data_IF_091306764273
#
_entry.id   IF_091306764273
#
_cell.length_a   1.000
_cell.length_b   1.000
_cell.length_c   1.000
_cell.angle_alpha   90.00
_cell.angle_beta   90.00
_cell.angle_gamma   90.00
#
_symmetry.space_group_name_H-M   'P 1'
#
loop_
_entity.id
_entity.type
_entity.pdbx_description
1 polymer ?
#
# COMPACT_ATOMS: atom_id res chain seq x y z
N UNK A 1 -0.83 6.50 57.28
CA UNK A 1 0.92 6.75 56.60
C UNK A 1 0.75 5.68 55.55
N UNK A 2 1.14 6.27 55.05
CA UNK A 2 0.32 5.61 53.46
C UNK A 2 1.87 4.69 52.33
N UNK A 3 1.19 4.48 51.07
CA UNK A 3 0.90 4.79 49.91
C UNK A 3 0.74 3.47 48.82
N UNK A 4 -0.74 3.85 48.13
CA UNK A 4 -0.82 2.88 47.25
C UNK A 4 0.12 4.06 46.19
N UNK A 5 1.08 3.90 45.39
CA UNK A 5 1.52 4.31 44.49
C UNK A 5 0.70 4.19 43.62
N UNK A 6 -0.39 4.48 42.79
CA UNK A 6 -0.99 4.80 41.79
C UNK A 6 -1.40 6.28 41.02
N UNK A 7 0.75 6.86 40.91
CA UNK A 7 0.42 7.50 39.90
C UNK A 7 1.30 8.00 38.87
N UNK A 8 0.87 6.75 37.85
CA UNK A 8 1.98 6.97 36.99
C UNK A 8 0.76 7.68 36.27
N UNK A 9 1.26 8.64 35.33
CA UNK A 9 0.67 10.05 34.38
C UNK A 9 -0.51 9.02 33.19
N UNK A 10 -0.86 7.57 33.21
CA UNK A 10 -0.41 7.43 31.37
C UNK A 10 -2.35 6.90 31.25
N UNK A 11 -3.28 7.67 32.60
CA UNK A 11 -4.38 7.56 31.74
C UNK A 11 -5.04 8.93 31.58
N UNK A 12 -4.47 10.23 31.29
CA UNK A 12 -4.12 11.33 31.05
C UNK A 12 -3.54 11.02 29.83
N UNK A 13 -2.31 10.56 29.73
CA UNK A 13 -1.67 10.29 27.87
C UNK A 13 -2.86 9.82 27.42
N UNK A 14 -3.54 9.00 27.46
CA UNK A 14 -4.21 7.79 26.46
C UNK A 14 -5.38 9.26 26.06
N UNK A 15 -5.68 9.68 26.86
CA UNK A 15 -7.07 11.06 26.50
C UNK A 15 -6.07 12.10 26.13
N UNK A 16 -4.52 12.36 26.14
CA UNK A 16 -4.03 13.25 24.95
C UNK A 16 -3.68 12.72 23.65
N UNK A 17 -3.27 10.85 23.50
CA UNK A 17 -3.14 10.63 22.49
C UNK A 17 -4.14 10.22 21.47
N UNK A 18 -5.58 10.43 22.24
CA UNK A 18 -6.94 10.72 21.43
C UNK A 18 -6.58 12.06 20.51
N UNK A 19 -6.12 13.09 21.27
CA UNK A 19 -5.74 14.41 20.50
C UNK A 19 -4.71 14.20 19.44
N UNK A 20 -4.07 13.58 19.64
CA UNK A 20 -2.78 12.92 18.53
C UNK A 20 -3.71 13.03 17.15
N UNK A 21 -5.05 12.88 17.18
CA UNK A 21 -5.56 12.78 15.63
C UNK A 21 -6.62 13.85 15.42
N UNK A 22 -5.96 15.54 15.93
CA UNK A 22 -6.48 16.33 15.86
C UNK A 22 -5.51 17.74 16.53
N UNK A 23 -4.40 17.75 15.92
CA UNK A 23 -3.16 19.53 15.25
C UNK A 23 -2.61 18.71 14.42
N UNK A 24 -2.57 18.81 13.38
CA UNK A 24 -1.76 19.63 12.24
C UNK A 24 -2.68 20.12 11.17
N UNK A 25 -3.25 21.27 11.29
CA UNK A 25 -4.18 21.37 10.44
C UNK A 25 -3.45 23.25 9.98
N UNK A 26 -2.89 22.70 8.86
CA UNK A 26 -1.95 23.52 8.18
C UNK A 26 -1.81 23.20 6.40
N UNK A 27 -2.70 22.10 5.87
CA UNK A 27 -2.27 22.00 4.22
C UNK A 27 -4.01 21.35 3.79
N UNK A 28 -4.99 21.91 4.41
CA UNK A 28 -6.40 21.52 3.68
C UNK A 28 -6.81 22.89 3.51
N UNK A 29 -6.77 23.48 2.88
CA UNK A 29 -6.68 25.15 2.66
C UNK A 29 -6.53 25.51 0.77
N UNK A 30 -6.91 24.80 0.21
CA UNK A 30 -7.67 25.43 -1.30
C UNK A 30 -8.50 24.70 -1.54
N UNK A 31 -9.32 24.22 -1.63
CA UNK A 31 -10.93 24.07 -2.73
C UNK A 31 -10.19 23.40 -3.75
N UNK A 32 -9.76 22.08 -3.96
CA UNK A 32 -9.35 20.86 -4.69
C UNK A 32 -9.78 19.67 -3.80
N UNK A 33 -11.03 19.00 -3.91
CA UNK A 33 -11.18 17.86 -3.26
C UNK A 33 -9.58 16.97 -3.26
N UNK A 34 -9.63 16.07 -2.57
CA UNK A 34 -7.93 15.66 -2.75
C UNK A 34 -8.40 14.92 -4.36
N UNK A 35 -7.88 14.86 -5.18
CA UNK A 35 -8.09 14.06 -6.65
C UNK A 35 -7.92 12.47 -5.91
N UNK A 36 -8.73 11.43 -6.32
CA UNK A 36 -9.00 10.27 -5.84
C UNK A 36 -7.99 9.33 -6.60
N UNK A 37 -7.01 8.93 -6.41
CA UNK A 37 -6.34 8.15 -7.46
C UNK A 37 -6.92 6.96 -7.03
N UNK A 38 -7.07 5.88 -8.34
CA UNK A 38 -6.88 4.18 -8.35
C UNK A 38 -5.92 3.84 -8.61
N UNK A 39 -5.38 2.46 -8.19
CA UNK A 39 -4.14 1.82 -8.61
C UNK A 39 -4.38 0.78 -9.08
N UNK A 40 -3.89 0.57 -10.70
CA UNK A 40 -4.16 -0.71 -11.03
C UNK A 40 -2.44 -1.53 -10.97
N UNK A 41 -3.04 -2.87 -10.62
CA UNK A 41 -2.07 -3.72 -10.38
C UNK A 41 -2.13 -4.93 -11.26
N UNK A 42 -0.92 -4.86 -12.19
CA UNK A 42 -1.07 -5.78 -13.55
C UNK A 42 0.09 -6.55 -13.15
N UNK A 43 -0.21 -7.86 -13.53
CA UNK A 43 1.06 -8.63 -13.47
C UNK A 43 1.99 -8.47 -15.01
N UNK A 44 3.50 -7.84 -14.92
CA UNK A 44 4.32 -7.60 -16.01
C UNK A 44 5.07 -8.64 -16.20
N UNK A 45 5.48 -9.68 -15.55
CA UNK A 45 6.19 -10.28 -15.95
C UNK A 45 6.12 -12.11 -14.86
N UNK A 46 6.78 -12.85 -15.46
CA UNK A 46 6.52 -14.44 -14.33
C UNK A 46 8.26 -15.16 -14.77
N UNK A 47 8.80 -15.29 -14.13
CA UNK A 47 9.80 -15.89 -13.94
C UNK A 47 10.04 -17.05 -13.22
N UNK A 48 9.76 -18.12 -14.04
CA UNK A 48 9.95 -19.47 -13.67
C UNK A 48 8.22 -19.77 -13.19
N UNK A 49 7.65 -20.16 -11.93
CA UNK A 49 6.06 -20.40 -11.51
C UNK A 49 5.31 -19.79 -10.35
N UNK A 50 4.36 -19.55 -10.65
CA UNK A 50 3.42 -18.66 -9.84
C UNK A 50 2.86 -19.67 -9.07
N UNK A 51 2.43 -20.05 -7.53
CA UNK A 51 2.04 -20.84 -7.05
C UNK A 51 0.27 -20.31 -7.22
N UNK A 52 -0.28 -19.24 -7.42
CA UNK A 52 -1.04 -18.69 -7.79
C UNK A 52 -1.98 -18.81 -9.20
N UNK A 53 -0.84 -19.68 -10.23
CA UNK A 53 -1.12 -19.09 -11.60
C UNK A 53 -1.03 -17.99 -12.53
N UNK A 54 -0.97 -16.48 -11.53
CA UNK A 54 -0.81 -15.45 -12.50
C UNK A 54 0.38 -15.63 -13.60
N UNK A 55 -0.53 -14.91 -14.40
CA UNK A 55 -0.13 -14.49 -16.30
C UNK A 55 -0.23 -13.03 -16.26
N UNK A 56 1.12 -12.86 -17.39
CA UNK A 56 1.62 -11.55 -17.34
C UNK A 56 0.18 -11.03 -18.67
N UNK A 57 -0.50 -9.68 -17.72
CA UNK A 57 -1.67 -9.30 -18.82
C UNK A 57 -2.81 -9.39 -17.87
N UNK A 58 -3.14 -9.68 -16.66
CA UNK A 58 -3.54 -10.14 -15.37
C UNK A 58 -3.24 -9.12 -14.53
N UNK A 59 -4.66 -8.47 -14.21
CA UNK A 59 -4.81 -6.80 -13.33
C UNK A 59 -5.64 -7.54 -12.26
N UNK A 60 -5.45 -6.56 -11.32
CA UNK A 60 -6.41 -6.13 -10.21
C UNK A 60 -6.59 -4.84 -9.82
N UNK A 61 -7.63 -3.93 -9.68
CA UNK A 61 -8.11 -2.71 -8.97
C UNK A 61 -7.85 -2.72 -7.59
N UNK A 62 -7.37 -1.42 -6.64
CA UNK A 62 -7.05 -0.66 -5.92
C UNK A 62 -7.81 0.47 -5.97
N UNK A 63 -8.97 0.89 -5.02
CA UNK A 63 -9.34 1.71 -5.03
C UNK A 63 -10.21 2.36 -3.86
N UNK A 64 -9.62 3.57 -3.27
CA UNK A 64 -9.84 4.05 -1.23
C UNK A 64 -8.94 3.53 -0.73
N UNK A 65 -9.67 2.57 -0.46
CA UNK A 65 -8.92 1.57 1.25
C UNK A 65 -9.61 -0.06 0.82
N UNK A 66 -9.97 -0.07 -0.35
CA UNK A 66 -10.45 -1.85 -0.61
C UNK A 66 -10.18 -2.04 -2.38
N UNK A 67 -10.06 -3.05 -2.05
CA UNK A 67 -9.64 -4.24 -3.56
C UNK A 67 -11.10 -3.46 -4.53
N UNK A 68 -11.00 -3.17 -5.72
CA UNK A 68 -12.67 -2.83 -6.14
C UNK A 68 -12.54 -4.03 -7.69
N UNK A 69 -11.68 -4.78 -7.73
CA UNK A 69 -11.69 -5.52 -8.37
C UNK A 69 -10.47 -6.74 -8.15
N UNK A 70 -10.82 -8.32 -8.08
CA UNK A 70 -9.43 -8.75 -8.02
C UNK A 70 -9.12 -9.72 -9.07
N UNK A 71 -9.97 -9.65 -9.78
CA UNK A 71 -9.68 -10.52 -11.20
C UNK A 71 -9.55 -11.96 -10.81
N UNK A 72 -8.31 -12.51 -11.29
CA UNK A 72 -8.21 -14.11 -10.89
C UNK A 72 -8.29 -14.16 -9.07
N UNK A 73 -8.17 -13.07 -8.45
CA UNK A 73 -7.50 -13.21 -6.77
C UNK A 73 -6.33 -12.66 -6.80
N UNK A 74 -6.25 -12.00 -5.80
CA UNK A 74 -5.19 -11.33 -5.51
C UNK A 74 -4.17 -12.72 -3.86
N UNK A 75 -2.96 -12.91 -4.15
CA UNK A 75 -2.20 -13.80 -3.76
C UNK A 75 -1.72 -12.72 -2.18
N UNK A 76 -1.79 -13.56 -0.96
CA UNK A 76 -1.49 -12.95 -0.04
C UNK A 76 0.14 -12.19 -0.11
N UNK A 77 1.01 -13.29 -1.18
CA UNK A 77 2.19 -12.58 -0.95
C UNK A 77 2.81 -11.25 -2.17
N UNK A 78 1.72 -11.17 -3.19
CA UNK A 78 1.86 -10.07 -3.75
C UNK A 78 0.97 -8.89 -3.02
N UNK A 79 0.05 -9.06 -1.95
CA UNK A 79 -0.48 -8.28 -1.05
C UNK A 79 0.49 -7.72 -0.28
N UNK A 80 1.24 -8.63 0.73
CA UNK A 80 2.37 -8.07 1.48
C UNK A 80 3.64 -7.20 0.94
N UNK A 81 3.63 -8.25 -0.47
CA UNK A 81 4.99 -6.73 -0.96
C UNK A 81 4.73 -5.03 -1.36
N UNK A 82 3.11 -5.15 -1.84
CA UNK A 82 2.88 -4.01 -2.16
C UNK A 82 2.55 -3.11 -0.88
N UNK A 83 1.13 -3.45 0.23
CA UNK A 83 0.71 -3.36 1.30
C UNK A 83 1.18 -1.67 1.98
N UNK A 84 2.39 -1.26 1.87
CA UNK A 84 3.10 -0.18 2.64
C UNK A 84 3.23 0.24 1.50
N UNK A 85 2.77 0.18 0.03
CA UNK A 85 3.63 1.26 -0.99
C UNK A 85 2.08 1.52 -1.63
N UNK A 86 1.03 1.05 -1.56
CA UNK A 86 -0.45 1.17 -1.80
C UNK A 86 -1.33 2.13 -1.36
N UNK A 87 -1.08 2.41 0.01
CA UNK A 87 -1.62 4.06 0.74
C UNK A 87 -0.83 5.02 0.50
N UNK A 88 0.48 5.42 0.53
CA UNK A 88 1.30 6.34 -0.38
C UNK A 88 0.69 6.85 -2.08
N UNK A 89 0.79 5.85 -2.54
CA UNK A 89 0.48 5.70 -3.94
C UNK A 89 -1.33 6.56 -4.49
N UNK A 90 -1.66 5.41 -3.57
CA UNK A 90 -3.43 6.14 -3.72
C UNK A 90 -3.54 7.58 -3.06
N UNK A 91 -2.89 7.81 -2.27
CA UNK A 91 -2.73 9.59 -1.89
C UNK A 91 -1.88 10.27 -2.61
N UNK A 92 -0.96 10.37 -3.63
CA UNK A 92 -0.77 10.55 -5.03
C UNK A 92 0.93 10.88 -4.71
N UNK A 93 1.69 9.87 -3.94
CA UNK A 93 3.24 10.01 -3.62
C UNK A 93 3.77 9.35 -4.64
N UNK A 94 4.62 10.21 -5.54
CA UNK A 94 5.13 9.71 -6.80
C UNK A 94 6.04 8.21 -6.32
N UNK A 95 5.39 7.80 -7.29
CA UNK A 95 5.89 6.21 -7.46
C UNK A 95 7.90 6.11 -7.54
N UNK A 96 8.32 7.66 -8.25
CA UNK A 96 9.63 7.84 -7.94
C UNK A 96 10.14 7.83 -6.76
N UNK A 97 9.23 8.74 -5.43
CA UNK A 97 9.65 8.97 -4.49
C UNK A 97 9.60 7.86 -3.76
N UNK A 98 8.66 7.18 -4.08
CA UNK A 98 8.53 6.06 -3.59
C UNK A 98 9.75 4.71 -3.81
N UNK A 99 10.68 5.30 -4.73
CA UNK A 99 11.82 3.97 -4.79
C UNK A 99 11.14 2.83 -5.85
N UNK A 100 10.11 2.71 -6.48
CA UNK A 100 9.87 1.76 -6.80
C UNK A 100 9.49 1.76 -8.76
N UNK A 101 9.90 2.98 -8.51
CA UNK A 101 9.78 3.71 -10.49
C UNK A 101 10.18 4.72 -11.34
N UNK A 102 10.68 4.71 -12.22
CA UNK A 102 11.27 5.63 -12.95
C UNK A 102 10.52 6.85 -13.06
N UNK A 103 9.22 6.82 -12.98
CA UNK A 103 7.63 7.15 -13.53
C UNK A 103 6.78 8.06 -12.24
N UNK A 104 6.31 9.22 -12.26
CA UNK A 104 5.69 9.62 -11.59
C UNK A 104 4.10 8.87 -10.66
N UNK A 105 3.68 8.01 -12.21
CA UNK A 105 2.54 7.61 -11.97
C UNK A 105 2.69 5.48 -11.97
N UNK A 106 4.13 5.07 -12.31
CA UNK A 106 4.29 3.76 -12.42
C UNK A 106 5.18 3.24 -11.30
N UNK A 107 4.99 1.86 -11.19
CA UNK A 107 6.24 2.08 -10.30
C UNK A 107 6.12 0.20 -10.44
N UNK A 108 6.99 -0.61 -9.78
CA UNK A 108 7.09 -2.20 -9.96
C UNK A 108 7.57 -2.60 -8.42
N UNK A 109 6.85 -3.72 -8.40
CA UNK A 109 7.35 -4.52 -7.09
C UNK A 109 7.13 -5.83 -7.80
N UNK A 110 7.97 -6.66 -6.52
CA UNK A 110 8.43 -7.90 -6.75
C UNK A 110 7.56 -8.91 -5.95
N UNK A 111 7.10 -10.22 -6.06
CA UNK A 111 6.87 -11.38 -5.22
C UNK A 111 7.83 -11.18 -4.16
N UNK A 112 7.90 -11.74 -3.10
CA UNK A 112 8.60 -12.09 -1.89
C UNK A 112 9.26 -13.44 -1.99
N UNK A 113 9.46 -14.29 -2.89
CA UNK A 113 9.32 -15.35 -3.11
C UNK A 113 10.90 -15.40 -2.88
N UNK A 114 11.51 -16.55 -1.89
CA UNK A 114 12.82 -16.31 -1.93
C UNK A 114 14.05 -17.10 -2.93
N UNK A 115 12.94 -17.78 -3.82
CA UNK A 115 13.96 -18.53 -5.05
C UNK A 115 14.78 -19.57 -4.51
N UNK A 116 15.56 -20.05 -5.52
CA UNK A 116 16.26 -21.10 -5.48
C UNK A 116 17.93 -20.83 -4.56
N UNK A 117 17.87 -21.76 -3.55
CA UNK A 117 17.62 -23.22 -3.54
C UNK A 117 16.49 -23.09 -2.98
N UNK A 118 15.71 -22.47 -1.76
CA UNK A 118 14.96 -22.87 -1.29
C UNK A 118 13.38 -22.81 -1.34
N UNK A 119 13.20 -22.49 -2.93
CA UNK A 119 11.84 -22.89 -3.32
C UNK A 119 11.99 -23.61 -4.88
N UNK A 120 11.30 -23.92 -5.62
CA UNK A 120 11.04 -24.16 -6.95
C UNK A 120 11.43 -23.02 -8.21
N UNK A 121 11.46 -21.77 -7.09
CA UNK A 121 11.61 -20.32 -8.08
C UNK A 121 10.74 -20.33 -8.96
N UNK A 122 9.95 -18.93 -8.64
CA UNK A 122 9.04 -17.85 -9.18
C UNK A 122 8.84 -16.84 -8.87
N UNK A 123 8.85 -15.77 -9.81
CA UNK A 123 9.10 -14.61 -9.27
C UNK A 123 8.19 -13.68 -10.51
N UNK A 124 7.25 -12.92 -9.85
CA UNK A 124 6.28 -12.34 -10.41
C UNK A 124 6.61 -10.91 -9.82
N UNK A 125 6.24 -9.74 -11.11
CA UNK A 125 6.63 -8.57 -10.91
C UNK A 125 5.66 -8.18 -11.40
N UNK A 126 4.91 -6.59 -10.35
CA UNK A 126 3.58 -6.22 -10.69
C UNK A 126 4.46 -4.81 -11.02
N UNK A 127 3.29 -4.42 -12.22
CA UNK A 127 3.19 -2.90 -12.37
C UNK A 127 2.47 -2.41 -11.76
N UNK A 128 2.26 -1.78 -10.86
CA UNK A 128 1.01 -0.75 -10.08
C UNK A 128 1.43 0.60 -10.82
N UNK A 129 0.35 0.76 -11.27
CA UNK A 129 0.15 2.07 -12.34
C UNK A 129 -1.11 2.79 -11.52
N UNK A 130 -0.85 4.13 -10.86
CA UNK A 130 -1.90 4.95 -10.51
C UNK A 130 -2.68 5.72 -11.74
N UNK A 131 -4.34 6.34 -11.28
CA UNK A 131 -5.05 7.01 -12.25
C UNK A 131 -5.71 8.05 -11.53
N UNK A 132 -6.03 8.95 -12.19
CA UNK A 132 -6.59 10.25 -11.36
C UNK A 132 -8.31 9.21 -11.43
N UNK A 133 -8.48 10.02 -10.86
CA UNK A 133 -10.08 9.47 -10.76
C UNK A 133 -10.85 11.25 -10.44
N UNK A 134 -11.97 11.82 -11.25
CA UNK A 134 -13.09 12.36 -11.09
C UNK A 134 -13.88 12.28 -10.61
N UNK A 135 -14.32 12.88 -9.02
CA UNK A 135 -15.68 12.10 -8.94
C UNK A 135 -16.46 12.75 -9.52
#
# INVERSE_FOLDING_TARGET
MPRCILTSPCLEDLINSLKCLRSDNTVWLRGAEPLAYRVWICVKEVRGSCAMGYKPGECFLFEKFYIRDVGRGLCLHALASMLTLLSPLLKGVSARILGIGGEEDAGYVQCPDPGKPYTCGGTVVFELRREKVKE
#
